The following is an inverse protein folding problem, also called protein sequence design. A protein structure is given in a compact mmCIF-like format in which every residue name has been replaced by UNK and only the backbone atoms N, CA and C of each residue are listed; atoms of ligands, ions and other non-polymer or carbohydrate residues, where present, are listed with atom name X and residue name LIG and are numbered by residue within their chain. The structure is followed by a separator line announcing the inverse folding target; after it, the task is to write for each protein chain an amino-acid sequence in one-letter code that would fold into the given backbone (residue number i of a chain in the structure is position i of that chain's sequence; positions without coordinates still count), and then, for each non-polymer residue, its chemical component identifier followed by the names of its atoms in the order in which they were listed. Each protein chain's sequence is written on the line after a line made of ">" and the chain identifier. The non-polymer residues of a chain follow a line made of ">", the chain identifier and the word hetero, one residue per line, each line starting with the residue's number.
data_IF_270559288952
#
_entry.id   IF_270559288952
#
_cell.length_a   1.000
_cell.length_b   1.000
_cell.length_c   1.000
_cell.angle_alpha   90.00
_cell.angle_beta   90.00
_cell.angle_gamma   90.00
#
_symmetry.space_group_name_H-M   'P 1'
#
loop_
_entity.id
_entity.type
_entity.pdbx_description
1 polymer ?
#
# COMPACT_ATOMS: atom_id res chain seq x y z
N UNK A 1 56.60 -3.83 -44.75
CA UNK A 1 56.57 -4.77 -43.83
C UNK A 1 55.29 -3.63 -42.64
N UNK A 2 54.28 -4.35 -42.82
CA UNK A 2 53.28 -4.39 -41.76
C UNK A 2 52.99 -2.76 -40.97
N UNK A 3 51.24 -2.67 -40.99
CA UNK A 3 50.42 -3.40 -40.51
C UNK A 3 49.14 -1.97 -40.97
N UNK A 4 48.09 -2.51 -41.51
CA UNK A 4 46.74 -1.25 -41.80
C UNK A 4 45.98 -1.87 -40.50
N UNK A 5 45.57 -0.75 -39.67
CA UNK A 5 44.85 -0.91 -38.89
C UNK A 5 43.91 0.92 -39.22
N UNK A 6 42.38 0.43 -39.81
CA UNK A 6 41.16 0.76 -39.16
C UNK A 6 40.69 0.78 -37.36
N UNK A 7 40.21 2.14 -37.43
CA UNK A 7 39.45 1.84 -36.63
C UNK A 7 38.03 3.01 -36.73
N UNK A 8 37.34 2.35 -36.46
CA UNK A 8 35.97 2.93 -36.70
C UNK A 8 35.68 3.59 -35.25
N UNK A 9 34.17 4.71 -35.67
CA UNK A 9 32.94 5.39 -35.45
C UNK A 9 33.25 4.85 -33.73
N UNK A 10 32.59 6.17 -32.73
CA UNK A 10 31.45 6.08 -32.35
C UNK A 10 31.31 7.54 -31.85
N UNK A 11 30.11 8.06 -32.65
CA UNK A 11 29.67 9.67 -31.85
C UNK A 11 28.97 9.09 -30.56
N UNK A 12 29.43 10.08 -29.46
CA UNK A 12 28.59 10.43 -28.40
C UNK A 12 27.53 11.38 -28.97
N UNK A 13 26.23 10.54 -29.17
CA UNK A 13 25.29 11.59 -28.95
C UNK A 13 25.02 11.71 -27.45
N UNK A 14 25.29 13.16 -26.89
CA UNK A 14 24.67 14.00 -25.74
C UNK A 14 22.83 13.60 -25.71
N UNK A 15 23.18 12.57 -24.97
CA UNK A 15 21.52 12.68 -25.16
C UNK A 15 21.21 13.62 -23.58
N UNK A 16 20.57 14.52 -23.99
CA UNK A 16 19.63 15.02 -23.21
C UNK A 16 18.56 14.12 -22.63
N UNK A 17 19.21 13.98 -21.16
CA UNK A 17 17.93 13.21 -19.59
C UNK A 17 17.39 14.14 -19.33
N UNK A 18 15.99 14.25 -19.88
CA UNK A 18 14.90 14.37 -19.22
C UNK A 18 15.00 13.89 -18.34
N UNK A 19 15.22 15.07 -16.65
CA UNK A 19 14.71 13.88 -16.03
C UNK A 19 13.11 13.67 -16.03
N UNK A 20 12.56 13.06 -15.67
CA UNK A 20 11.62 12.45 -15.48
C UNK A 20 11.41 12.91 -13.93
N UNK A 21 10.85 14.41 -13.79
CA UNK A 21 10.06 14.59 -12.64
C UNK A 21 9.08 14.70 -12.48
N UNK A 22 8.95 13.15 -11.51
CA UNK A 22 7.80 12.39 -11.32
C UNK A 22 6.70 13.32 -10.26
N UNK A 23 5.95 13.73 -11.24
CA UNK A 23 4.78 14.75 -10.94
C UNK A 23 4.30 13.87 -9.57
N UNK A 24 4.39 14.70 -8.26
CA UNK A 24 3.94 14.01 -7.28
C UNK A 24 2.31 15.07 -7.50
N UNK A 25 1.19 14.30 -8.78
CA UNK A 25 0.13 13.73 -7.98
C UNK A 25 -0.09 14.28 -6.59
N UNK A 26 -0.18 15.29 -6.31
CA UNK A 26 -1.40 15.94 -4.86
C UNK A 26 -2.58 15.06 -5.47
N UNK A 27 -2.72 13.97 -5.60
CA UNK A 27 -4.12 13.48 -5.60
C UNK A 27 -4.67 13.46 -4.01
N UNK A 28 -5.80 14.61 -4.64
CA UNK A 28 -6.91 14.92 -3.14
C UNK A 28 -6.89 13.57 -2.30
N UNK A 29 -6.53 13.37 -1.45
CA UNK A 29 -5.98 11.64 -0.73
C UNK A 29 -7.35 11.37 -0.33
N UNK A 30 -8.18 10.78 -1.70
CA UNK A 30 -9.29 9.71 -1.36
C UNK A 30 -10.02 9.37 -0.55
N UNK A 31 -9.05 8.48 -0.24
CA UNK A 31 -8.78 7.56 1.17
C UNK A 31 -8.10 8.44 2.14
N UNK A 32 -7.97 9.46 2.39
CA UNK A 32 -6.63 10.20 3.69
C UNK A 32 -7.82 9.19 4.84
N UNK A 33 -9.62 9.66 5.10
CA UNK A 33 -10.27 8.84 6.15
C UNK A 33 -9.54 7.31 6.27
N UNK A 34 -9.62 6.50 5.30
CA UNK A 34 -9.58 5.29 5.68
C UNK A 34 -7.99 4.90 6.15
N UNK A 35 -6.75 5.88 5.76
CA UNK A 35 -5.50 5.77 6.11
C UNK A 35 -5.77 6.37 7.63
N UNK A 36 -5.93 7.24 8.11
CA UNK A 36 -6.52 7.45 9.81
C UNK A 36 -6.83 6.08 10.62
N UNK A 37 -7.85 5.94 10.04
CA UNK A 37 -8.46 4.95 10.82
C UNK A 37 -7.57 3.40 10.60
N UNK A 38 -7.17 3.15 9.82
CA UNK A 38 -6.31 2.22 9.50
C UNK A 38 -4.89 2.26 10.37
N UNK A 39 -4.09 3.46 10.61
CA UNK A 39 -2.95 3.77 11.21
C UNK A 39 -3.47 4.15 12.98
N UNK A 40 -4.29 4.05 13.35
CA UNK A 40 -5.25 4.20 14.75
C UNK A 40 -5.39 2.46 15.25
N UNK A 41 -5.80 1.67 14.02
CA UNK A 41 -5.50 0.21 14.28
C UNK A 41 -4.29 -0.19 14.32
N UNK A 42 -3.38 -0.14 13.58
CA UNK A 42 -1.88 -0.38 13.31
C UNK A 42 -1.13 -0.10 14.91
N UNK A 43 -1.41 1.17 15.26
CA UNK A 43 -0.88 1.79 16.41
C UNK A 43 -1.24 1.18 17.63
N UNK A 44 -2.31 1.23 17.69
CA UNK A 44 -3.25 0.50 19.12
C UNK A 44 -2.80 -1.11 19.29
N UNK A 45 -2.32 -2.17 17.89
CA UNK A 45 -1.77 -3.32 17.97
C UNK A 45 -0.05 -2.86 19.22
N UNK A 46 0.30 -1.79 18.75
CA UNK A 46 1.79 -1.65 19.88
C UNK A 46 1.60 -1.16 20.94
N UNK A 47 1.04 0.01 21.20
CA UNK A 47 0.89 0.90 22.44
C UNK A 47 -0.34 0.31 22.88
N UNK A 48 -1.48 -0.39 22.88
CA UNK A 48 -2.44 -0.72 24.09
C UNK A 48 -2.93 -1.94 23.99
N UNK A 49 -2.86 -2.47 23.01
CA UNK A 49 -3.41 -3.71 22.64
C UNK A 49 -2.28 -5.22 21.98
N UNK A 50 -2.42 -6.19 22.72
CA UNK A 50 -1.20 -6.82 22.26
C UNK A 50 -1.97 -7.76 21.14
N UNK A 51 -3.24 -7.92 21.15
CA UNK A 51 -3.99 -8.33 20.00
C UNK A 51 -5.73 -8.04 20.40
N UNK A 52 -6.57 -8.01 19.70
CA UNK A 52 -7.98 -8.07 19.34
C UNK A 52 -8.71 -8.72 19.20
N UNK A 53 -8.22 -10.14 19.42
CA UNK A 53 -8.91 -11.80 19.67
C UNK A 53 -9.90 -11.62 18.31
N UNK A 54 -10.93 -12.72 19.11
CA UNK A 54 -11.95 -12.87 17.73
C UNK A 54 -13.09 -11.73 17.99
N UNK A 55 -13.25 -11.32 19.31
CA UNK A 55 -14.07 -10.22 19.51
C UNK A 55 -13.74 -8.79 18.47
N UNK A 56 -12.70 -8.82 17.83
CA UNK A 56 -12.30 -7.62 17.26
C UNK A 56 -13.48 -7.14 16.38
N UNK A 57 -14.21 -7.40 15.39
CA UNK A 57 -15.45 -7.04 15.23
C UNK A 57 -16.17 -6.14 15.85
N UNK A 58 -16.03 -6.15 17.36
CA UNK A 58 -17.00 -5.07 17.95
C UNK A 58 -15.88 -3.83 17.89
N UNK A 59 -15.12 -3.49 17.55
CA UNK A 59 -14.23 -1.93 17.31
C UNK A 59 -14.94 -1.62 15.79
N UNK A 60 -15.28 -2.39 14.66
CA UNK A 60 -15.07 -2.11 13.27
C UNK A 60 -15.26 -0.35 13.25
N UNK A 61 -14.62 0.46 12.76
CA UNK A 61 -15.01 1.28 12.30
C UNK A 61 -15.13 1.58 10.63
N UNK A 62 -16.04 2.58 9.89
CA UNK A 62 -16.35 2.87 8.64
C UNK A 62 -16.05 4.58 8.40
N UNK A 63 -15.58 4.30 7.34
CA UNK A 63 -15.59 5.48 6.15
C UNK A 63 -16.95 6.33 6.48
N UNK A 64 -16.57 7.74 6.69
CA UNK A 64 -17.83 8.94 6.65
C UNK A 64 -18.88 8.28 5.33
N UNK A 65 -18.09 8.36 4.23
CA UNK A 65 -18.75 7.86 2.98
C UNK A 65 -19.56 6.27 2.80
N UNK A 66 -19.29 5.63 3.83
CA UNK A 66 -19.44 4.43 3.80
C UNK A 66 -18.73 3.78 2.81
N UNK A 67 -17.67 3.81 1.97
CA UNK A 67 -16.99 2.75 1.33
C UNK A 67 -15.85 2.01 1.60
N UNK A 68 -15.50 2.00 2.88
CA UNK A 68 -14.42 1.52 3.67
C UNK A 68 -15.25 1.14 4.92
N UNK A 69 -15.13 -0.57 5.69
CA UNK A 69 -14.98 -0.89 6.72
C UNK A 69 -13.30 -1.24 7.23
N UNK A 70 -13.03 -1.07 8.60
CA UNK A 70 -11.93 -1.37 9.02
C UNK A 70 -12.32 -2.28 10.12
N UNK A 71 -12.04 -3.33 10.35
CA UNK A 71 -12.00 -4.52 11.69
C UNK A 71 -10.69 -4.82 12.11
N UNK A 72 -10.09 -4.96 13.09
CA UNK A 72 -8.79 -5.11 13.68
C UNK A 72 -9.22 -6.86 13.75
N UNK A 73 -8.51 -7.96 14.07
CA UNK A 73 -9.10 -9.71 13.90
C UNK A 73 -7.52 -9.84 14.61
N UNK A 74 -7.15 -10.28 15.74
CA UNK A 74 -5.91 -10.41 16.56
C UNK A 74 -5.04 -9.30 16.21
N UNK A 75 -3.63 -9.90 15.49
CA UNK A 75 -2.81 -8.86 15.26
C UNK A 75 -3.28 -8.71 13.53
N UNK A 76 -4.34 -8.37 13.20
CA UNK A 76 -4.75 -8.17 11.41
C UNK A 76 -5.51 -6.96 11.59
N UNK A 77 -5.41 -6.14 10.33
CA UNK A 77 -6.64 -5.13 10.47
C UNK A 77 -6.85 -5.49 9.13
N UNK A 78 -7.99 -5.92 9.07
CA UNK A 78 -8.84 -6.34 7.62
C UNK A 78 -9.83 -5.05 7.09
N UNK A 79 -9.47 -5.25 6.11
CA UNK A 79 -10.19 -3.67 5.43
C UNK A 79 -11.42 -3.68 4.17
N UNK A 80 -12.57 -4.06 3.98
CA UNK A 80 -13.43 -4.33 3.42
C UNK A 80 -14.34 -3.28 2.46
N UNK A 81 -14.40 -3.15 1.30
CA UNK A 81 -15.18 -2.04 0.15
C UNK A 81 -16.61 -2.52 0.46
N UNK A 82 -17.29 -1.68 1.42
CA UNK A 82 -18.76 -2.50 1.32
C UNK A 82 -19.54 -2.26 0.04
N UNK A 83 -18.92 -1.42 -0.72
CA UNK A 83 -19.81 -1.23 -1.90
C UNK A 83 -19.27 -2.56 -2.94
N UNK A 84 -20.52 -3.06 -3.61
CA UNK A 84 -20.20 -4.20 -4.52
C UNK A 84 -19.06 -4.01 -5.69
N UNK A 85 -18.22 -4.60 -4.99
CA UNK A 85 -16.64 -4.17 -5.55
C UNK A 85 -15.93 -5.34 -6.32
N UNK A 86 -15.04 -5.65 -6.91
CA UNK A 86 -14.43 -6.23 -8.03
C UNK A 86 -13.18 -6.25 -7.39
N UNK A 87 -12.77 -7.69 -7.92
CA UNK A 87 -11.57 -8.17 -7.03
C UNK A 87 -10.24 -7.05 -7.69
N UNK A 88 -10.38 -6.15 -9.10
CA UNK A 88 -9.79 -5.02 -9.56
C UNK A 88 -9.15 -3.88 -8.39
N UNK A 89 -10.77 -3.70 -7.92
CA UNK A 89 -10.75 -2.50 -6.96
C UNK A 89 -9.76 -3.01 -5.48
N UNK A 90 -9.77 -3.92 -4.96
CA UNK A 90 -9.08 -4.69 -4.09
C UNK A 90 -7.63 -4.64 -4.17
N UNK A 91 -7.35 -4.90 -5.71
CA UNK A 91 -5.74 -4.89 -6.06
C UNK A 91 -5.47 -3.22 -5.97
N UNK A 92 -5.83 -2.53 -6.68
CA UNK A 92 -5.44 -1.15 -6.36
C UNK A 92 -5.15 -0.69 -5.16
N UNK A 93 -6.50 -1.12 -4.25
CA UNK A 93 -6.40 -0.67 -2.49
C UNK A 93 -5.30 -1.09 -2.26
N UNK A 94 -4.85 -2.35 -2.39
CA UNK A 94 -3.62 -3.11 -1.89
C UNK A 94 -2.35 -2.32 -2.47
N UNK A 95 -2.35 -1.67 -3.37
CA UNK A 95 -1.20 -1.12 -3.75
C UNK A 95 -1.23 -0.18 -2.98
N UNK A 96 -1.91 1.09 -3.19
CA UNK A 96 -1.91 2.42 -2.53
C UNK A 96 -1.68 1.91 -0.67
N UNK A 97 -2.27 0.94 -0.26
CA UNK A 97 -1.90 0.79 1.38
C UNK A 97 -0.50 -0.14 1.30
N UNK A 98 -0.23 -0.65 0.45
CA UNK A 98 1.36 -1.32 0.72
C UNK A 98 2.27 -0.22 0.21
N UNK A 99 2.39 0.65 -0.73
CA UNK A 99 2.96 2.10 -0.85
C UNK A 99 3.04 2.88 0.34
N UNK A 100 1.86 3.04 0.61
CA UNK A 100 1.42 4.04 2.15
C UNK A 100 2.17 2.96 3.64
N UNK A 101 2.03 1.86 4.01
CA UNK A 101 3.09 1.21 5.40
C UNK A 101 3.89 1.21 4.19
N UNK A 102 4.79 0.95 3.28
CA UNK A 102 6.11 0.87 2.83
C UNK A 102 6.91 1.45 3.85
N UNK A 103 8.12 0.38 4.39
CA UNK A 103 9.18 1.23 5.50
C UNK A 103 8.33 0.73 6.93
N UNK A 104 7.18 0.59 7.20
CA UNK A 104 6.45 0.97 8.85
C UNK A 104 6.86 -0.37 9.31
N UNK A 105 7.59 -0.45 10.26
CA UNK A 105 7.83 -1.90 10.78
C UNK A 105 6.64 -2.07 11.62
N UNK A 106 5.57 -1.70 12.00
CA UNK A 106 4.40 -2.76 12.38
C UNK A 106 3.84 -3.15 11.68
N UNK A 107 4.08 -3.15 9.90
CA UNK A 107 3.16 -3.55 9.02
C UNK A 107 4.31 -4.66 8.34
N UNK A 108 3.95 -6.06 8.24
CA UNK A 108 4.37 -6.98 7.94
C UNK A 108 4.35 -7.13 6.43
N UNK A 109 2.83 -6.99 6.33
CA UNK A 109 2.60 -6.92 4.77
C UNK A 109 1.01 -6.46 4.37
N UNK A 110 1.17 -5.87 3.30
CA UNK A 110 -0.47 -6.39 2.97
C UNK A 110 -0.92 -6.68 1.76
N UNK A 111 -1.96 -7.62 1.80
CA UNK A 111 -2.10 -8.88 1.10
C UNK A 111 -3.96 -8.55 0.84
N UNK A 112 -4.29 -9.21 -0.27
CA UNK A 112 -5.82 -9.95 -0.12
C UNK A 112 -5.70 -11.14 0.11
N UNK A 113 -6.82 -11.95 1.38
CA UNK A 113 -7.00 -13.09 1.68
C UNK A 113 -7.69 -14.34 0.87
N UNK A 114 -7.77 -15.09 1.41
CA UNK A 114 -8.64 -16.00 -0.16
C UNK A 114 -9.76 -16.03 0.21
N UNK A 115 -10.54 -15.10 0.63
CA UNK A 115 -12.13 -14.39 0.66
C UNK A 115 -12.20 -13.29 0.27
N UNK A 116 -11.33 -12.55 -0.24
CA UNK A 116 -10.95 -11.34 -1.47
C UNK A 116 -11.11 -10.18 -0.74
N UNK A 117 -10.70 -9.98 0.39
CA UNK A 117 -10.54 -8.87 1.37
C UNK A 117 -9.06 -8.51 1.58
N UNK A 118 -8.89 -7.41 1.51
CA UNK A 118 -7.86 -6.70 2.07
C UNK A 118 -7.19 -6.55 3.34
N UNK A 119 -6.58 -7.40 4.08
CA UNK A 119 -6.02 -7.46 5.48
C UNK A 119 -4.16 -6.47 5.15
N UNK A 120 -4.43 -5.76 6.01
CA UNK A 120 -3.24 -5.17 6.44
C UNK A 120 -2.53 -6.45 7.99
N UNK A 121 -0.79 -7.04 7.95
CA UNK A 121 -0.25 -7.72 8.76
C UNK A 121 0.62 -7.42 9.79
N UNK A 122 -0.10 -6.94 10.79
CA UNK A 122 0.51 -6.70 12.09
C UNK A 122 1.20 -7.52 12.44
N UNK A 123 1.55 -8.96 12.17
CA UNK A 123 2.05 -10.04 13.27
C UNK A 123 3.41 -10.00 13.06
N UNK A 124 4.46 -10.19 13.99
CA UNK A 124 5.84 -10.64 13.75
C UNK A 124 5.80 -11.47 13.27
#
# INVERSE_FOLDING_TARGET
>A
MKKIVLLLLSLLAVGCSKSEEKNINTSSNKNNELYKITDYFVNSLYDEYNSYGIEGAKYTKKTSDGVYSVTPFYRLVIVKIEKESTYSKYEDLKSDLSQYYKGNWKVKDVYINQSGTLVIDCRR
#
